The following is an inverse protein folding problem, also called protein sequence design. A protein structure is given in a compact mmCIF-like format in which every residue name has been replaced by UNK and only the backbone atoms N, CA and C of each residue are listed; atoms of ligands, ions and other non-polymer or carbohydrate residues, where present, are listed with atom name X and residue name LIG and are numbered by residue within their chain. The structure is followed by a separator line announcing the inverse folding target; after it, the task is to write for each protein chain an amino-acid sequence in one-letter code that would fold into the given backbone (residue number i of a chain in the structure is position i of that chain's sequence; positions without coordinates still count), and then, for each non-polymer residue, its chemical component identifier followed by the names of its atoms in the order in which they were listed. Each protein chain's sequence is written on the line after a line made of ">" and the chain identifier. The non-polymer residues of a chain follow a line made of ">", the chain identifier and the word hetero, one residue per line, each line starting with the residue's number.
data_IF_821233607076
#
_entry.id   IF_821233607076
#
_cell.length_a   1.000
_cell.length_b   1.000
_cell.length_c   1.000
_cell.angle_alpha   90.00
_cell.angle_beta   90.00
_cell.angle_gamma   90.00
#
_symmetry.space_group_name_H-M   'P 1'
#
loop_
_entity.id
_entity.type
_entity.pdbx_description
1 polymer ?
#
# COMPACT_ATOMS: atom_id res chain seq x y z
N UNK A 1 49.68 -7.15 -60.15
CA UNK A 1 49.26 -6.61 -61.94
C UNK A 1 48.03 -5.84 -61.46
N UNK A 2 47.84 -4.80 -61.77
CA UNK A 2 47.11 -4.25 -62.76
C UNK A 2 45.56 -3.27 -62.11
N UNK A 3 45.98 -2.23 -61.93
CA UNK A 3 45.14 -0.76 -62.96
C UNK A 3 44.18 -0.15 -61.99
N UNK A 4 44.13 0.62 -61.34
CA UNK A 4 44.64 2.43 -62.05
C UNK A 4 43.56 2.16 -63.03
N UNK A 5 42.25 3.40 -62.33
CA UNK A 5 41.32 4.19 -62.80
C UNK A 5 41.30 5.64 -62.11
N UNK A 6 41.81 6.77 -62.26
CA UNK A 6 41.57 7.97 -62.41
C UNK A 6 40.55 8.51 -63.25
N UNK A 7 39.44 9.19 -62.35
CA UNK A 7 38.84 10.26 -63.36
C UNK A 7 37.52 10.69 -62.76
N UNK A 8 38.21 12.13 -62.38
CA UNK A 8 37.83 13.40 -62.87
C UNK A 8 36.84 14.33 -62.27
N UNK A 9 37.58 15.64 -61.51
CA UNK A 9 36.68 16.68 -61.05
C UNK A 9 35.59 17.16 -62.40
N UNK A 10 34.93 17.79 -61.86
CA UNK A 10 34.04 18.53 -62.59
C UNK A 10 33.25 19.80 -61.59
N UNK A 11 34.22 20.72 -61.14
CA UNK A 11 33.66 22.31 -61.05
C UNK A 11 33.00 22.62 -61.68
N UNK A 12 31.15 23.05 -60.99
CA UNK A 12 30.54 23.69 -61.14
C UNK A 12 30.18 24.78 -59.82
N UNK A 13 30.35 26.04 -60.73
CA UNK A 13 29.83 27.36 -59.87
C UNK A 13 28.69 27.36 -59.93
N UNK A 14 27.57 27.53 -59.63
CA UNK A 14 26.28 28.37 -59.58
C UNK A 14 26.27 29.39 -58.37
N UNK A 15 26.31 30.55 -59.03
CA UNK A 15 25.98 31.58 -57.77
C UNK A 15 24.57 31.41 -58.01
N UNK A 16 23.80 31.49 -57.05
CA UNK A 16 22.41 31.85 -55.98
C UNK A 16 22.32 33.10 -55.00
N UNK A 17 22.19 34.24 -54.95
CA UNK A 17 20.95 34.57 -54.28
C UNK A 17 20.92 34.34 -52.94
N UNK A 18 21.54 35.37 -51.88
CA UNK A 18 20.77 35.38 -50.54
C UNK A 18 19.29 36.37 -50.77
N UNK A 19 18.78 35.24 -50.26
CA UNK A 19 17.18 35.97 -49.77
C UNK A 19 17.69 36.07 -48.28
N UNK A 20 17.41 37.04 -47.75
CA UNK A 20 17.18 37.12 -46.50
C UNK A 20 15.73 36.97 -46.12
N UNK A 21 15.15 35.57 -45.39
CA UNK A 21 14.33 35.21 -44.74
C UNK A 21 14.28 35.93 -43.16
N UNK A 22 13.36 36.50 -42.67
CA UNK A 22 13.04 36.65 -41.21
C UNK A 22 13.20 35.73 -40.24
N UNK A 23 14.05 35.15 -39.82
CA UNK A 23 13.54 34.00 -38.70
C UNK A 23 12.62 34.46 -37.84
N UNK A 24 11.40 33.65 -38.02
CA UNK A 24 10.43 34.11 -36.54
C UNK A 24 10.96 33.32 -35.27
N UNK A 25 11.19 33.79 -34.39
CA UNK A 25 11.54 33.03 -33.18
C UNK A 25 10.47 32.70 -32.67
N UNK A 26 10.04 31.65 -33.05
CA UNK A 26 8.92 30.72 -32.33
C UNK A 26 9.44 30.25 -31.01
N UNK A 27 9.30 30.66 -30.39
CA UNK A 27 9.34 31.01 -28.33
C UNK A 27 7.64 29.92 -27.92
N UNK A 28 8.55 28.56 -28.12
CA UNK A 28 7.63 27.47 -27.90
C UNK A 28 7.61 27.30 -26.29
N UNK A 29 6.85 28.35 -25.90
CA UNK A 29 6.36 28.05 -24.01
C UNK A 29 6.18 26.41 -23.92
N UNK A 30 6.90 25.54 -23.63
CA UNK A 30 6.87 23.99 -23.14
C UNK A 30 6.22 24.07 -21.60
N UNK A 31 4.49 24.66 -21.62
CA UNK A 31 4.36 24.36 -20.83
C UNK A 31 4.41 23.44 -20.06
N UNK A 32 5.01 22.93 -18.88
CA UNK A 32 5.05 21.96 -18.42
C UNK A 32 3.47 21.21 -17.47
N UNK A 33 2.61 20.87 -18.03
CA UNK A 33 1.81 20.33 -17.64
C UNK A 33 2.22 19.19 -16.35
N UNK A 34 2.48 19.79 -14.81
CA UNK A 34 2.51 19.42 -13.76
C UNK A 34 1.63 18.20 -14.10
N UNK A 35 2.12 16.66 -13.84
CA UNK A 35 1.25 15.42 -13.65
C UNK A 35 0.76 15.40 -12.46
N UNK A 36 -0.71 15.76 -12.80
CA UNK A 36 -1.45 15.62 -11.11
C UNK A 36 -1.04 14.18 -11.02
N UNK A 37 -0.60 14.27 -9.45
CA UNK A 37 -0.78 12.93 -9.07
C UNK A 37 -1.69 12.28 -8.96
N UNK A 38 -2.16 10.77 -9.82
CA UNK A 38 -3.60 9.87 -9.64
C UNK A 38 -3.66 9.71 -8.51
N UNK A 39 -4.48 10.56 -7.63
CA UNK A 39 -5.07 10.26 -6.21
C UNK A 39 -4.99 8.75 -5.76
N UNK A 40 -5.46 7.92 -6.66
CA UNK A 40 -5.12 6.15 -6.70
C UNK A 40 -4.07 5.75 -6.64
N UNK A 41 -2.88 6.18 -7.61
CA UNK A 41 -1.39 5.96 -7.15
C UNK A 41 -1.12 6.54 -6.02
N UNK A 42 -1.15 7.32 -5.33
CA UNK A 42 -1.12 8.05 -4.44
C UNK A 42 -1.61 6.78 -2.85
N UNK A 43 -2.71 6.55 -2.99
CA UNK A 43 -3.67 5.39 -2.43
C UNK A 43 -2.69 4.28 -2.34
N UNK A 44 -2.22 3.74 -3.29
CA UNK A 44 -1.12 2.77 -3.31
C UNK A 44 0.07 2.51 -2.98
N UNK A 45 0.84 4.28 -2.54
CA UNK A 45 1.93 4.13 -2.08
C UNK A 45 2.00 3.40 -0.84
N UNK A 46 3.24 2.65 -0.61
CA UNK A 46 3.62 2.38 1.05
C UNK A 46 3.23 3.25 1.64
N UNK A 47 2.81 3.20 3.13
CA UNK A 47 3.50 4.56 3.82
C UNK A 47 4.91 4.15 5.17
N UNK A 48 5.28 4.85 5.07
CA UNK A 48 6.65 5.14 6.11
C UNK A 48 6.36 4.63 7.40
N UNK A 49 7.03 3.40 7.63
CA UNK A 49 6.91 2.55 8.85
C UNK A 49 7.73 3.09 10.09
N UNK A 50 7.71 2.89 11.10
CA UNK A 50 8.55 3.50 12.07
C UNK A 50 9.70 2.89 12.23
N UNK A 51 9.54 1.69 11.89
CA UNK A 51 10.38 0.33 11.96
C UNK A 51 10.52 0.13 10.35
N UNK A 52 12.17 -0.26 9.49
CA UNK A 52 12.18 -1.41 8.81
C UNK A 52 11.75 -2.35 8.87
N UNK A 53 10.81 -2.91 7.73
CA UNK A 53 10.65 -4.27 8.48
C UNK A 53 10.52 -5.12 6.82
N UNK A 54 10.92 -6.54 6.38
CA UNK A 54 10.56 -7.14 5.31
C UNK A 54 10.24 -8.17 5.57
N UNK A 55 9.30 -8.74 4.67
CA UNK A 55 8.68 -10.01 4.88
C UNK A 55 8.94 -10.82 4.04
N UNK A 56 9.28 -10.36 3.20
CA UNK A 56 10.17 -11.36 2.11
C UNK A 56 11.60 -12.00 2.74
N UNK A 57 12.24 -11.01 3.37
CA UNK A 57 13.15 -11.53 4.32
C UNK A 57 12.33 -12.54 5.63
N UNK A 58 11.81 -12.16 6.25
CA UNK A 58 11.13 -13.04 7.55
C UNK A 58 10.66 -14.85 6.87
N UNK A 59 9.65 -14.14 5.80
CA UNK A 59 9.02 -15.20 5.57
C UNK A 59 9.93 -16.36 4.77
N UNK A 60 11.48 -15.59 4.31
CA UNK A 60 12.00 -16.89 3.87
C UNK A 60 13.26 -18.07 4.61
N UNK A 61 12.66 -17.86 6.45
CA UNK A 61 12.88 -18.75 7.07
C UNK A 61 11.70 -19.31 7.67
N UNK A 62 10.81 -19.66 6.54
CA UNK A 62 9.21 -20.68 6.82
C UNK A 62 8.13 -19.83 7.68
N UNK A 63 8.45 -18.68 8.52
CA UNK A 63 7.58 -18.20 9.11
C UNK A 63 6.17 -18.40 8.64
N UNK A 64 5.05 -18.61 9.36
CA UNK A 64 3.82 -18.65 8.58
C UNK A 64 2.96 -17.44 8.96
N UNK A 65 2.13 -16.60 8.38
CA UNK A 65 1.75 -15.14 8.36
C UNK A 65 1.17 -15.50 9.81
N UNK A 66 0.64 -16.48 10.42
CA UNK A 66 -0.23 -16.34 12.04
C UNK A 66 1.15 -16.64 12.88
N UNK A 67 2.16 -16.70 12.70
CA UNK A 67 3.42 -16.82 13.86
C UNK A 67 3.80 -15.23 14.15
N UNK A 68 3.48 -14.25 13.04
CA UNK A 68 3.29 -12.85 13.63
C UNK A 68 2.22 -12.38 13.61
N UNK A 69 1.09 -12.56 13.22
CA UNK A 69 -0.33 -11.82 12.69
C UNK A 69 -1.21 -12.61 13.60
N UNK A 70 -1.89 -12.73 14.77
CA UNK A 70 -2.97 -13.55 15.31
C UNK A 70 -4.11 -12.85 15.58
N UNK A 71 -5.26 -13.88 15.51
CA UNK A 71 -6.55 -13.24 14.62
C UNK A 71 -7.21 -13.17 16.79
N UNK A 72 -7.11 -12.69 17.23
CA UNK A 72 -7.67 -12.81 18.70
C UNK A 72 -9.18 -12.92 18.79
N UNK A 73 -10.16 -13.12 19.46
CA UNK A 73 -11.28 -12.88 19.76
C UNK A 73 -11.70 -11.55 19.81
N UNK A 74 -12.81 -11.37 19.03
CA UNK A 74 -13.59 -11.85 18.29
C UNK A 74 -13.47 -12.56 16.73
N UNK A 75 -12.10 -11.72 16.39
CA UNK A 75 -11.49 -12.58 15.19
C UNK A 75 -11.75 -11.25 13.93
N UNK A 76 -11.81 -9.82 14.15
CA UNK A 76 -12.30 -9.11 13.61
C UNK A 76 -11.56 -8.65 12.90
N UNK A 77 -10.13 -8.41 13.62
CA UNK A 77 -8.83 -8.03 13.15
C UNK A 77 -8.36 -8.66 13.20
N UNK A 78 -7.15 -9.27 12.14
CA UNK A 78 -5.33 -9.50 12.90
C UNK A 78 -4.49 -8.77 13.70
N UNK A 79 -3.95 -9.19 14.98
CA UNK A 79 -3.05 -8.10 15.26
C UNK A 79 -2.01 -7.95 14.56
N UNK A 80 -1.19 -6.89 14.99
CA UNK A 80 0.23 -6.32 14.49
C UNK A 80 0.99 -6.95 15.53
N UNK A 81 2.34 -7.36 15.11
CA UNK A 81 3.38 -8.02 16.41
C UNK A 81 3.61 -7.26 16.93
N UNK A 82 3.65 -7.64 18.32
CA UNK A 82 4.29 -6.70 19.74
C UNK A 82 6.12 -6.78 19.77
N UNK A 83 7.14 -5.82 19.54
CA UNK A 83 8.14 -5.75 19.98
C UNK A 83 8.78 -6.68 20.71
N UNK A 84 8.35 -7.32 21.68
CA UNK A 84 8.67 -8.63 22.40
C UNK A 84 8.63 -9.64 21.98
N UNK A 85 7.81 -10.01 20.65
CA UNK A 85 7.52 -11.23 19.63
C UNK A 85 9.17 -10.79 18.86
N UNK A 86 9.59 -10.08 18.38
CA UNK A 86 10.52 -9.95 17.32
C UNK A 86 11.96 -9.96 18.43
N UNK A 87 11.94 -9.79 19.36
CA UNK A 87 12.77 -9.38 20.68
C UNK A 87 13.16 -11.25 20.73
N UNK A 88 12.27 -12.14 20.50
CA UNK A 88 12.53 -13.13 20.81
C UNK A 88 13.83 -13.96 20.15
N UNK A 89 13.79 -13.46 18.83
CA UNK A 89 14.89 -13.89 17.78
C UNK A 89 16.11 -12.32 17.99
N UNK A 90 15.78 -11.31 17.60
CA UNK A 90 16.47 -9.86 17.56
C UNK A 90 17.46 -9.48 19.17
N UNK A 91 17.10 -10.32 20.00
CA UNK A 91 17.65 -10.19 21.50
C UNK A 91 19.38 -11.23 20.68
N UNK A 92 19.89 -11.97 19.88
CA UNK A 92 20.59 -11.98 19.42
C UNK A 92 20.95 -12.25 18.12
N UNK A 93 20.29 -12.01 16.87
CA UNK A 93 20.21 -11.81 15.70
C UNK A 93 20.30 -10.03 15.47
N UNK A 94 21.32 -9.68 14.68
CA UNK A 94 20.99 -8.68 14.04
C UNK A 94 21.06 -6.92 15.50
N UNK A 95 21.50 -7.55 16.55
CA UNK A 95 21.14 -6.10 17.94
C UNK A 95 21.84 -5.42 17.55
N UNK A 96 23.19 -5.37 17.07
CA UNK A 96 24.21 -4.46 16.35
C UNK A 96 23.34 -2.56 15.62
N UNK A 97 21.85 -3.57 14.74
CA UNK A 97 21.61 -2.53 13.97
C UNK A 97 20.75 -1.72 14.63
N UNK A 98 21.07 -0.14 14.14
CA UNK A 98 20.21 0.40 14.42
C UNK A 98 18.34 0.74 15.01
N UNK A 99 17.66 -0.36 13.76
CA UNK A 99 16.35 -0.36 13.84
C UNK A 99 15.90 -1.31 14.84
N UNK A 100 17.28 -2.63 15.08
CA UNK A 100 16.76 -3.40 16.38
C UNK A 100 17.27 -3.07 17.60
N UNK A 101 17.76 -1.77 17.72
CA UNK A 101 18.05 -0.97 19.08
C UNK A 101 16.63 -0.16 19.37
N UNK A 102 16.58 0.26 18.31
CA UNK A 102 15.59 1.21 18.52
C UNK A 102 14.00 -0.29 18.68
N UNK A 103 13.83 -1.14 18.20
CA UNK A 103 12.78 -2.22 18.67
C UNK A 103 13.28 -2.75 20.31
N UNK A 104 14.54 -2.72 20.62
CA UNK A 104 14.46 -2.98 21.77
C UNK A 104 13.93 -2.46 23.11
N UNK A 105 14.06 -1.21 22.70
CA UNK A 105 13.92 0.63 22.88
C UNK A 105 12.17 0.07 23.30
N UNK A 106 11.15 -0.20 21.95
CA UNK A 106 9.82 -0.60 21.55
C UNK A 106 9.47 -1.29 23.38
N UNK A 107 10.26 -2.98 22.92
CA UNK A 107 10.17 -3.75 24.21
C UNK A 107 10.27 -3.64 25.13
N UNK A 108 11.34 -3.06 25.94
CA UNK A 108 11.72 -2.39 26.91
C UNK A 108 10.55 -1.86 27.74
N UNK A 109 10.07 -0.27 27.16
CA UNK A 109 9.31 0.53 27.17
C UNK A 109 8.01 0.17 27.62
N UNK A 110 7.27 -1.32 26.93
CA UNK A 110 6.03 -1.68 26.86
C UNK A 110 5.01 -1.40 25.68
N UNK A 111 5.61 0.37 24.86
CA UNK A 111 4.77 0.93 24.32
C UNK A 111 4.83 -0.42 22.69
N UNK A 112 3.79 -0.08 22.08
CA UNK A 112 3.11 -0.64 21.01
C UNK A 112 4.02 0.09 19.65
N UNK A 113 4.29 -0.37 18.72
CA UNK A 113 5.20 -0.32 17.78
C UNK A 113 3.81 0.40 17.26
N UNK A 114 4.14 1.69 16.53
CA UNK A 114 2.72 2.59 15.92
C UNK A 114 3.21 2.43 14.53
N UNK A 115 3.04 1.18 14.24
CA UNK A 115 2.50 0.54 12.96
C UNK A 115 1.71 1.14 12.11
N UNK A 116 1.86 1.44 10.78
CA UNK A 116 0.64 2.17 9.99
C UNK A 116 0.05 1.38 9.41
N UNK A 117 -1.44 1.41 9.35
CA UNK A 117 -1.83 0.06 8.35
C UNK A 117 -1.78 0.65 6.82
N UNK A 118 -1.55 -0.73 5.67
CA UNK A 118 -1.50 -0.67 4.51
C UNK A 118 -2.87 -0.97 3.64
N UNK A 119 -3.86 -1.78 4.87
CA UNK A 119 -4.99 -1.96 4.17
C UNK A 119 -6.25 -1.70 5.77
N UNK A 120 -6.83 -0.62 5.37
CA UNK A 120 -7.80 -0.44 6.21
C UNK A 120 -9.32 -0.52 5.95
N UNK A 121 -10.08 -0.94 6.35
CA UNK A 121 -11.57 -0.85 6.23
C UNK A 121 -12.40 -0.08 6.97
N UNK A 122 -13.28 1.23 6.31
CA UNK A 122 -14.08 2.53 7.40
C UNK A 122 -15.07 1.12 8.82
N UNK A 123 -14.78 2.06 9.71
CA UNK A 123 -15.51 1.36 10.80
C UNK A 123 -16.83 0.96 10.56
N UNK A 124 -17.87 1.39 9.76
CA UNK A 124 -18.94 1.04 9.23
C UNK A 124 -18.86 -0.14 8.64
N UNK A 125 -18.42 -0.40 8.26
CA UNK A 125 -17.98 -2.19 7.56
C UNK A 125 -17.96 -3.42 8.24
N UNK A 126 -19.12 -4.63 8.29
CA UNK A 126 -19.05 -5.16 9.07
C UNK A 126 -17.80 -5.95 8.61
N UNK A 127 -16.61 -6.30 9.12
CA UNK A 127 -15.90 -7.10 8.80
C UNK A 127 -14.89 -8.01 9.64
N UNK A 128 -14.32 -8.98 9.11
CA UNK A 128 -14.15 -10.41 9.91
C UNK A 128 -13.11 -11.20 9.33
N UNK A 129 -12.10 -11.10 9.44
CA UNK A 129 -10.87 -12.36 9.04
C UNK A 129 -11.18 -13.55 9.13
N UNK A 130 -11.81 -14.15 10.31
CA UNK A 130 -12.35 -15.28 10.43
C UNK A 130 -13.44 -15.82 9.61
N UNK A 131 -14.47 -14.82 9.51
CA UNK A 131 -15.14 -15.31 8.38
C UNK A 131 -14.60 -15.68 7.31
N UNK A 132 -13.50 -14.83 6.37
CA UNK A 132 -13.24 -15.32 5.36
C UNK A 132 -12.48 -16.27 5.49
N UNK A 133 -11.63 -16.49 6.31
CA UNK A 133 -10.61 -17.61 6.74
C UNK A 133 -11.09 -18.98 7.19
N UNK A 134 -12.11 -19.13 7.99
CA UNK A 134 -13.30 -20.22 7.85
C UNK A 134 -14.11 -20.76 6.78
N UNK A 135 -13.71 -19.60 5.88
CA UNK A 135 -14.38 -19.91 4.47
C UNK A 135 -13.21 -20.24 3.73
N UNK A 136 -12.47 -20.33 3.71
CA UNK A 136 -11.11 -20.75 3.27
C UNK A 136 -10.40 -20.13 2.19
N UNK A 137 -10.26 -18.56 2.68
CA UNK A 137 -9.40 -17.82 1.60
C UNK A 137 -8.33 -17.90 2.23
N UNK A 138 -7.09 -17.63 1.48
CA UNK A 138 -5.77 -17.10 1.89
C UNK A 138 -5.78 -16.05 2.27
N UNK A 139 -4.29 -16.18 2.42
CA UNK A 139 -3.62 -14.44 3.21
C UNK A 139 -3.59 -13.71 1.56
N UNK A 140 -3.04 -14.38 0.53
CA UNK A 140 -2.41 -13.61 -0.35
C UNK A 140 -3.66 -14.02 -1.47
N UNK A 141 -4.60 -13.98 -1.30
CA UNK A 141 -5.87 -13.77 -1.57
C UNK A 141 -6.86 -12.42 -1.38
N UNK A 142 -5.71 -11.94 -0.99
CA UNK A 142 -6.84 -10.68 0.25
C UNK A 142 -5.46 -9.31 -0.20
N UNK A 143 -4.06 -9.75 0.19
CA UNK A 143 -3.07 -9.26 1.01
C UNK A 143 -1.71 -9.59 -0.75
N UNK A 144 -1.89 -10.19 -1.50
CA UNK A 144 -1.13 -10.45 -2.86
C UNK A 144 -0.10 -11.15 -2.02
N UNK A 145 1.12 -11.08 -3.42
CA UNK A 145 2.24 -12.01 -2.62
C UNK A 145 3.14 -11.60 -1.39
N UNK A 146 2.96 -11.48 -0.46
CA UNK A 146 3.48 -10.94 0.31
C UNK A 146 4.94 -11.36 0.75
N UNK A 147 5.00 -12.45 0.32
CA UNK A 147 6.31 -13.18 0.44
C UNK A 147 7.54 -12.43 -0.02
N UNK A 148 7.20 -11.90 -1.28
CA UNK A 148 8.27 -11.12 -2.41
C UNK A 148 8.45 -9.67 -1.79
N UNK A 149 6.92 -9.10 -0.52
CA UNK A 149 7.65 -8.01 -0.32
C UNK A 149 8.87 -7.42 0.89
N UNK A 150 9.75 -6.29 0.12
CA UNK A 150 10.57 -5.79 1.13
C UNK A 150 10.20 -4.72 1.67
N UNK A 151 9.07 -3.68 1.53
CA UNK A 151 8.37 -3.34 1.89
C UNK A 151 6.94 -3.02 1.52
N UNK A 152 5.99 -3.51 3.19
CA UNK A 152 4.20 -3.74 2.15
C UNK A 152 3.74 -2.49 1.83
N UNK A 153 3.01 -2.72 0.78
CA UNK A 153 1.84 -2.18 -0.15
C UNK A 153 0.77 -2.45 -0.34
N UNK A 154 -0.01 -1.91 -0.60
CA UNK A 154 -0.93 -2.19 -1.26
C UNK A 154 -1.21 -2.90 -2.61
N UNK A 155 -1.74 -3.68 -3.00
CA UNK A 155 -1.38 -4.44 -4.42
C UNK A 155 -2.76 -4.92 -4.94
N UNK A 156 -3.82 -4.79 -4.62
CA UNK A 156 -5.34 -5.32 -4.28
C UNK A 156 -6.39 -4.35 -3.84
N UNK A 157 -7.39 -4.37 -4.88
CA UNK A 157 -8.29 -3.44 -4.28
C UNK A 157 -10.25 -3.80 -3.05
N UNK A 158 -9.16 -4.92 -2.61
CA UNK A 158 -9.86 -5.52 -2.08
C UNK A 158 -10.29 -5.03 -0.31
N UNK A 159 -10.24 -3.95 -0.46
CA UNK A 159 -10.94 -2.79 0.74
C UNK A 159 -11.61 -2.06 0.39
N UNK A 160 -12.15 -2.22 -0.90
CA UNK A 160 -12.84 -1.60 -1.60
C UNK A 160 -14.71 -2.05 -1.79
N UNK A 161 -15.18 -1.36 -1.74
CA UNK A 161 -16.95 -1.57 -1.94
C UNK A 161 -16.73 -2.31 -3.39
N UNK A 162 -16.21 -2.09 -4.21
CA UNK A 162 -16.32 -3.00 -5.62
C UNK A 162 -15.62 -4.47 -5.51
N UNK A 163 -14.28 -4.12 -4.38
CA UNK A 163 -13.27 -5.15 -4.85
C UNK A 163 -14.17 -6.33 -3.99
N UNK A 164 -15.02 -5.95 -2.34
CA UNK A 164 -15.69 -7.15 -2.30
C UNK A 164 -16.42 -7.24 -2.71
N UNK A 165 -17.62 -6.55 -3.30
CA UNK A 165 -18.81 -7.25 -4.41
C UNK A 165 -18.24 -8.11 -5.20
N UNK A 166 -17.25 -7.76 -6.00
CA UNK A 166 -16.68 -8.46 -6.85
C UNK A 166 -16.09 -9.93 -6.38
N UNK A 167 -15.78 -9.87 -5.61
CA UNK A 167 -15.04 -11.08 -4.70
C UNK A 167 -16.75 -12.14 -4.79
N UNK A 168 -17.39 -11.44 -3.62
CA UNK A 168 -18.55 -12.02 -3.42
C UNK A 168 -19.50 -12.70 -4.44
N UNK A 169 -19.27 -12.04 -5.64
CA UNK A 169 -20.60 -12.43 -6.85
C UNK A 169 -19.63 -13.56 -7.08
N UNK A 170 -18.52 -13.68 -7.27
CA UNK A 170 -16.80 -14.82 -7.60
C UNK A 170 -17.51 -16.02 -7.21
N UNK A 171 -17.63 -15.52 -5.62
CA UNK A 171 -17.27 -16.79 -4.63
C UNK A 171 -19.20 -17.31 -4.23
N UNK A 172 -20.26 -16.28 -5.36
CA UNK A 172 -21.49 -16.69 -4.78
C UNK A 172 -21.76 -16.61 -3.43
N UNK A 173 -20.95 -15.48 -2.60
CA UNK A 173 -21.54 -14.88 -1.03
C UNK A 173 -22.53 -13.80 -1.45
N UNK A 174 -22.98 -13.57 -0.19
CA UNK A 174 -24.08 -12.39 0.05
C UNK A 174 -23.46 -11.34 -0.59
N UNK A 175 -24.27 -10.43 -1.06
CA UNK A 175 -23.87 -9.12 -2.08
C UNK A 175 -25.02 -7.85 -1.12
N UNK A 176 -25.99 -7.85 -0.38
CA UNK A 176 -26.96 -7.39 -0.10
C UNK A 176 -26.18 -6.38 0.81
N UNK A 177 -26.95 -4.80 0.89
CA UNK A 177 -26.18 -4.14 1.70
C UNK A 177 -26.09 -4.10 3.08
N UNK A 178 -26.80 -5.10 4.00
CA UNK A 178 -27.24 -5.41 5.41
C UNK A 178 -26.12 -6.63 5.38
N UNK A 179 -25.25 -6.83 4.37
CA UNK A 179 -24.52 -8.10 4.63
C UNK A 179 -22.84 -7.18 4.62
N UNK A 180 -22.66 -5.98 4.70
CA UNK A 180 -21.08 -5.28 5.07
C UNK A 180 -21.81 -4.15 5.85
N UNK A 181 -22.91 -3.50 5.90
CA UNK A 181 -23.11 -2.05 6.59
C UNK A 181 -24.29 -2.29 6.74
N UNK A 182 -24.49 -1.26 8.04
CA UNK A 182 -25.85 -0.83 7.85
C UNK A 182 -26.57 -0.27 6.99
N UNK A 183 -28.12 0.11 6.43
CA UNK A 183 -28.62 0.39 5.46
C UNK A 183 -28.78 2.25 6.54
N UNK A 184 -28.71 2.83 5.39
CA UNK A 184 -29.29 4.18 6.20
C UNK A 184 -30.84 4.39 6.65
N UNK A 185 -31.65 3.60 6.67
CA UNK A 185 -32.66 3.46 7.29
C UNK A 185 -32.75 2.65 8.84
N UNK A 186 -31.75 2.46 8.73
CA UNK A 186 -31.32 2.25 10.10
C UNK A 186 -30.30 2.61 11.08
N UNK A 187 -29.65 3.75 10.48
CA UNK A 187 -28.51 4.61 11.16
C UNK A 187 -29.51 5.69 11.56
N UNK A 188 -31.23 5.84 10.61
CA UNK A 188 -31.83 7.19 11.16
C UNK A 188 -32.57 6.50 12.91
N UNK A 189 -32.58 5.30 13.15
CA UNK A 189 -33.17 5.27 14.33
C UNK A 189 -32.02 4.39 15.53
N UNK A 190 -30.60 4.55 15.47
CA UNK A 190 -29.56 4.01 16.27
C UNK A 190 -28.98 5.23 16.33
N UNK A 191 -28.85 5.59 18.17
CA UNK A 191 -27.29 6.63 18.38
C UNK A 191 -26.19 5.75 17.62
N UNK A 192 -25.38 6.53 16.67
CA UNK A 192 -24.21 6.25 16.35
C UNK A 192 -23.29 5.41 17.29
N UNK A 193 -22.98 4.14 17.90
CA UNK A 193 -22.26 3.96 18.74
C UNK A 193 -21.18 3.09 17.57
N UNK A 194 -19.67 3.97 17.38
CA UNK A 194 -18.80 2.66 16.58
C UNK A 194 -18.26 1.61 17.15
N UNK A 195 -18.44 0.64 16.08
CA UNK A 195 -17.84 -0.54 16.33
C UNK A 195 -16.91 -0.47 17.63
N UNK A 196 -17.08 -1.16 19.05
CA UNK A 196 -16.03 -1.56 20.05
C UNK A 196 -15.04 -1.91 19.91
N UNK A 197 -15.11 -2.95 18.90
CA UNK A 197 -13.51 -3.93 18.48
C UNK A 197 -12.98 -2.65 17.34
N UNK A 198 -13.33 -1.75 16.63
CA UNK A 198 -12.32 -1.11 15.86
C UNK A 198 -11.74 0.09 16.41
N UNK A 199 -12.72 0.75 17.98
CA UNK A 199 -11.86 1.52 18.84
C UNK A 199 -10.37 1.03 19.59
N UNK A 200 -10.60 -0.43 20.22
CA UNK A 200 -9.81 -1.04 20.62
C UNK A 200 -8.69 -1.22 20.09
N UNK A 201 -8.24 -1.42 18.53
CA UNK A 201 -7.46 -2.16 17.82
C UNK A 201 -6.74 -0.46 16.78
N UNK A 202 -7.54 0.29 16.72
CA UNK A 202 -6.66 1.55 15.91
C UNK A 202 -6.32 2.46 16.95
N UNK A 203 -6.26 2.28 18.38
CA UNK A 203 -6.08 3.11 19.43
C UNK A 203 -6.33 4.67 19.16
N UNK A 204 -7.34 4.78 18.47
CA UNK A 204 -8.60 5.79 18.47
C UNK A 204 -9.06 6.76 19.50
N UNK A 205 -8.00 7.46 20.64
CA UNK A 205 -8.62 7.97 21.45
C UNK A 205 -9.25 9.02 20.85
N UNK A 206 -10.85 9.49 21.23
CA UNK A 206 -11.77 10.27 21.14
C UNK A 206 -11.21 11.70 21.50
N UNK A 207 -11.04 12.35 20.38
CA UNK A 207 -10.50 13.75 20.60
C UNK A 207 -11.99 14.41 21.53
N UNK A 208 -12.07 14.68 22.40
CA UNK A 208 -13.57 15.48 22.91
C UNK A 208 -13.52 16.58 21.98
N UNK A 209 -14.51 16.56 21.49
CA UNK A 209 -15.34 17.66 21.07
C UNK A 209 -15.17 19.21 21.86
N UNK A 210 -14.32 20.01 21.61
CA UNK A 210 -14.49 21.19 22.67
C UNK A 210 -16.02 21.97 22.16
N UNK A 211 -16.70 21.88 23.67
CA UNK A 211 -18.13 22.32 24.03
C UNK A 211 -18.95 22.68 23.49
N UNK A 212 -20.01 21.86 24.24
CA UNK A 212 -21.52 22.37 24.38
C UNK A 212 -21.93 22.65 25.48
#
# INVERSE_FOLDING_TARGET
>A
MSKGKKARVALWMVQGVFLLAPALLSVSSSAQQGSAANPEAASMAAPVQPLPFSHKTHLSFQLSCKFCHTNPEPGNLMTLPAAKNCMGCHAAVASDKPAIRQLAGFAKSGQPIPWKPVYSVPGFVYWSHRTHLEAGLTCEMCHGNVAQMEVMSRTTNVTTMAGCVACHRKKEAPTGCETCHESQSSLLTRPSVPNPAYRAASGWQSAALPGQ
#
